data_IF_266660644270
#
_entry.id   IF_266660644270
#
_cell.length_a   1.000
_cell.length_b   1.000
_cell.length_c   1.000
_cell.angle_alpha   90.00
_cell.angle_beta   90.00
_cell.angle_gamma   90.00
#
_symmetry.space_group_name_H-M   'P 1'
#
loop_
_entity.id
_entity.type
_entity.pdbx_description
1 polymer ?
#
# COMPACT_ATOMS: atom_id res chain seq x y z
N UNK A 1 -49.00 -8.66 16.52
CA UNK A 1 -49.40 -6.91 16.12
C UNK A 1 -48.21 -6.30 16.78
N UNK A 2 -47.21 -6.39 15.82
CA UNK A 2 -46.58 -5.78 14.47
C UNK A 2 -46.19 -4.51 14.87
N UNK A 3 -44.96 -4.48 14.20
CA UNK A 3 -43.86 -4.84 12.48
C UNK A 3 -42.78 -3.93 12.66
N UNK A 4 -41.80 -4.05 13.12
CA UNK A 4 -40.76 -3.28 12.86
C UNK A 4 -39.39 -3.85 11.89
N UNK A 5 -39.59 -4.80 10.96
CA UNK A 5 -39.21 -4.41 9.96
C UNK A 5 -37.78 -4.89 9.96
N UNK A 6 -37.02 -5.51 9.58
CA UNK A 6 -35.67 -5.84 8.94
C UNK A 6 -34.87 -4.41 8.66
N UNK A 7 -33.28 -4.14 9.25
CA UNK A 7 -32.28 -3.95 7.60
C UNK A 7 -30.61 -4.15 8.24
N UNK A 8 -30.58 -6.05 7.65
CA UNK A 8 -29.47 -5.88 6.57
C UNK A 8 -27.77 -5.99 7.62
N UNK A 9 -28.00 -6.99 7.62
CA UNK A 9 -26.09 -8.19 7.28
C UNK A 9 -25.03 -6.56 6.30
N UNK A 10 -24.24 -5.75 7.33
CA UNK A 10 -23.10 -5.60 6.70
C UNK A 10 -21.70 -5.69 7.38
N UNK A 11 -20.89 -6.38 6.94
CA UNK A 11 -19.33 -6.04 6.91
C UNK A 11 -19.39 -4.88 6.86
N UNK A 12 -17.92 -4.60 7.28
CA UNK A 12 -17.27 -3.09 7.26
C UNK A 12 -17.85 -1.87 8.34
N UNK A 13 -17.81 -2.04 9.72
CA UNK A 13 -17.78 -0.40 9.94
C UNK A 13 -16.67 -0.06 10.69
N UNK A 14 -15.65 0.68 9.70
CA UNK A 14 -14.78 1.23 9.45
C UNK A 14 -14.84 3.15 10.19
N UNK A 15 -15.45 2.88 11.17
CA UNK A 15 -16.01 4.26 11.74
C UNK A 15 -16.42 4.31 12.98
N UNK A 16 -16.11 4.97 13.60
CA UNK A 16 -16.43 5.59 15.23
C UNK A 16 -17.40 6.78 15.09
N UNK A 17 -18.27 6.87 15.85
CA UNK A 17 -18.98 7.66 16.10
C UNK A 17 -18.45 8.70 17.60
N UNK A 18 -18.19 10.03 17.17
CA UNK A 18 -17.29 10.96 18.60
C UNK A 18 -18.05 12.04 18.50
N UNK A 19 -19.24 12.23 19.16
CA UNK A 19 -19.80 13.67 19.06
C UNK A 19 -20.58 13.34 18.23
N UNK A 20 -21.64 12.69 18.25
CA UNK A 20 -22.48 12.47 17.05
C UNK A 20 -22.07 12.57 15.74
N UNK A 21 -20.83 13.06 15.45
CA UNK A 21 -20.63 12.57 14.65
C UNK A 21 -19.79 11.73 13.70
N UNK A 22 -20.03 10.65 12.31
CA UNK A 22 -19.73 9.48 12.19
C UNK A 22 -17.99 10.17 11.59
N UNK A 23 -16.80 9.39 12.26
CA UNK A 23 -16.00 9.58 11.87
C UNK A 23 -15.06 8.17 10.98
N UNK A 24 -14.57 8.53 9.95
CA UNK A 24 -13.78 7.46 9.23
C UNK A 24 -12.60 6.77 10.67
N UNK A 25 -12.12 5.83 10.75
CA UNK A 25 -11.14 5.26 11.64
C UNK A 25 -10.02 5.89 10.99
N UNK A 26 -9.58 5.43 9.80
CA UNK A 26 -8.35 5.93 8.99
C UNK A 26 -7.99 7.61 9.29
N UNK A 27 -9.62 8.29 9.27
CA UNK A 27 -9.11 9.72 9.49
C UNK A 27 -8.90 10.08 11.02
N UNK A 28 -9.51 9.23 11.99
CA UNK A 28 -8.98 9.32 13.25
C UNK A 28 -7.52 8.56 13.44
N UNK A 29 -6.68 7.52 12.83
CA UNK A 29 -5.64 7.10 13.12
C UNK A 29 -4.82 8.16 12.45
N UNK A 30 -5.06 9.11 11.19
CA UNK A 30 -4.52 10.14 10.93
C UNK A 30 -4.47 11.24 11.38
N UNK A 31 -5.63 11.52 12.31
CA UNK A 31 -5.22 12.81 13.41
C UNK A 31 -4.65 12.40 14.41
N UNK A 32 -5.25 11.64 15.10
CA UNK A 32 -3.64 10.66 16.58
C UNK A 32 -2.59 10.07 16.64
N UNK A 33 -1.91 10.11 14.78
CA UNK A 33 -1.01 9.71 14.85
C UNK A 33 -1.00 8.14 15.31
N UNK A 34 -1.63 7.34 15.21
CA UNK A 34 -1.34 5.84 14.77
C UNK A 34 -1.09 5.61 13.52
N UNK A 35 0.34 5.57 13.44
CA UNK A 35 0.88 5.45 12.29
C UNK A 35 1.27 3.78 12.27
N UNK A 36 -0.03 3.22 11.22
CA UNK A 36 0.20 1.70 10.59
C UNK A 36 1.24 1.35 9.81
N UNK A 37 2.23 0.99 9.54
CA UNK A 37 3.07 0.57 8.44
C UNK A 37 2.20 0.06 7.18
N UNK A 38 0.85 -0.75 7.53
CA UNK A 38 0.42 -1.26 6.80
C UNK A 38 -1.21 -0.61 6.36
N UNK A 39 -1.32 0.42 4.89
CA UNK A 39 -2.73 1.32 5.04
C UNK A 39 -3.22 0.18 3.29
N UNK A 40 -4.78 0.36 3.94
CA UNK A 40 -5.50 -0.30 2.99
C UNK A 40 -6.32 0.61 2.10
N UNK A 41 -7.10 1.02 0.61
CA UNK A 41 -7.59 1.75 -0.11
C UNK A 41 -8.86 1.61 0.95
N UNK A 42 -9.59 2.50 1.53
CA UNK A 42 -10.68 2.98 1.93
C UNK A 42 -11.64 3.00 0.39
N UNK A 43 -12.97 2.97 1.26
CA UNK A 43 -13.81 3.00 0.14
C UNK A 43 -14.21 1.56 -0.44
N UNK A 44 -13.59 0.74 -0.65
CA UNK A 44 -13.41 -0.56 -1.32
C UNK A 44 -14.21 -1.50 -0.69
N UNK A 45 -15.27 -1.93 -0.89
CA UNK A 45 -15.79 -2.88 -0.33
C UNK A 45 -15.25 -4.45 -0.48
N UNK A 46 -13.84 -4.93 0.69
CA UNK A 46 -13.50 -5.94 0.41
C UNK A 46 -14.09 -7.18 1.13
N UNK A 47 -14.15 -8.39 0.80
CA UNK A 47 -14.28 -9.52 1.74
C UNK A 47 -12.92 -9.55 2.18
N UNK A 48 -13.18 -9.55 3.30
CA UNK A 48 -11.67 -9.41 4.29
C UNK A 48 -11.13 -10.34 4.42
N UNK A 49 -11.81 -11.95 3.86
CA UNK A 49 -10.87 -13.10 3.66
C UNK A 49 -10.44 -12.67 2.21
N UNK A 50 -10.68 -12.54 1.20
CA UNK A 50 -10.29 -12.67 -0.04
C UNK A 50 -8.75 -11.52 -0.19
N UNK A 51 -7.40 -12.22 -0.95
CA UNK A 51 -6.40 -11.88 -0.83
C UNK A 51 -6.61 -10.79 -1.50
N UNK A 52 -5.48 -9.16 -1.33
CA UNK A 52 -5.21 -8.24 -1.67
C UNK A 52 -5.15 -8.67 -3.40
N UNK A 53 -5.16 -7.13 -4.62
CA UNK A 53 -5.14 -7.46 -5.59
C UNK A 53 -3.60 -7.51 -6.72
N UNK A 54 -2.96 -8.94 -6.95
CA UNK A 54 -1.56 -8.83 -7.18
C UNK A 54 -1.28 -8.03 -8.46
N UNK A 55 -0.17 -8.17 -8.35
CA UNK A 55 0.98 -7.06 -9.02
C UNK A 55 0.93 -7.83 -10.53
N UNK A 56 0.61 -7.71 -11.65
CA UNK A 56 0.73 -8.09 -12.99
C UNK A 56 0.78 -7.42 -14.17
N UNK A 57 1.41 -7.23 -14.97
CA UNK A 57 1.43 -6.63 -16.43
C UNK A 57 0.39 -7.64 -17.20
N UNK A 58 0.28 -7.22 -18.53
CA UNK A 58 -0.70 -7.17 -19.61
C UNK A 58 -0.49 -8.85 -19.93
N UNK A 59 0.85 -9.21 -19.79
CA UNK A 59 1.03 -10.97 -19.96
C UNK A 59 0.79 -11.94 -18.79
N UNK A 60 0.26 -11.25 -17.53
CA UNK A 60 0.00 -11.70 -16.69
C UNK A 60 1.37 -12.24 -15.46
N UNK A 61 2.24 -11.81 -15.96
CA UNK A 61 4.14 -11.49 -15.05
C UNK A 61 3.45 -10.64 -14.19
N UNK A 62 4.26 -11.28 -12.82
CA UNK A 62 4.17 -10.54 -11.80
C UNK A 62 5.58 -9.34 -12.26
N UNK A 63 4.98 -8.26 -11.66
CA UNK A 63 5.38 -6.81 -12.00
C UNK A 63 5.10 -5.43 -11.53
N UNK A 64 6.08 -5.10 -10.47
CA UNK A 64 5.60 -3.92 -9.81
C UNK A 64 6.49 -2.71 -10.45
N UNK A 65 5.93 -2.04 -11.15
CA UNK A 65 6.33 -0.18 -11.99
C UNK A 65 6.51 0.43 -10.85
N UNK A 66 7.90 1.05 -10.66
CA UNK A 66 8.03 2.21 -9.65
C UNK A 66 8.61 3.61 -10.21
N UNK A 67 8.36 3.96 -9.60
CA UNK A 67 9.00 5.95 -9.44
C UNK A 67 9.73 6.53 -8.10
N UNK A 68 10.54 7.36 -8.20
CA UNK A 68 11.04 8.00 -6.88
C UNK A 68 10.65 9.27 -7.33
N UNK A 69 10.04 9.69 -6.04
CA UNK A 69 9.38 11.32 -5.91
C UNK A 69 10.44 11.20 -4.22
N UNK A 70 11.36 12.15 -4.60
CA UNK A 70 12.01 12.41 -3.33
C UNK A 70 11.81 13.98 -3.02
N UNK A 71 10.61 14.66 -3.54
CA UNK A 71 10.85 16.38 -3.72
C UNK A 71 10.13 16.71 -2.39
N UNK A 72 9.86 16.06 -1.50
CA UNK A 72 8.99 16.29 -0.17
C UNK A 72 10.07 15.87 1.13
N UNK A 73 11.32 15.59 0.92
CA UNK A 73 12.01 15.35 2.25
C UNK A 73 13.54 14.78 1.86
N UNK A 74 13.91 14.14 2.37
CA UNK A 74 15.19 13.21 2.46
C UNK A 74 15.46 12.74 0.91
N UNK A 75 16.52 12.56 0.56
CA UNK A 75 16.77 11.77 -1.03
C UNK A 75 17.06 10.61 -0.31
N UNK A 76 16.48 9.41 -0.26
CA UNK A 76 16.48 7.94 0.01
C UNK A 76 16.86 7.45 -1.20
N UNK A 77 16.97 8.02 -2.32
CA UNK A 77 17.00 6.88 -3.57
C UNK A 77 17.93 5.80 -3.86
N UNK A 78 19.04 5.94 -3.38
CA UNK A 78 20.23 4.77 -3.00
C UNK A 78 19.91 3.71 -2.24
N UNK A 79 19.32 3.86 -1.01
CA UNK A 79 18.63 2.83 -0.03
C UNK A 79 17.56 2.21 -0.88
N UNK A 80 16.62 3.11 -1.32
CA UNK A 80 15.54 2.21 -2.14
C UNK A 80 16.26 1.42 -3.44
N UNK A 81 16.75 2.08 -4.09
CA UNK A 81 17.02 1.28 -5.34
C UNK A 81 18.24 -0.07 -4.85
N UNK A 82 19.09 0.13 -4.05
CA UNK A 82 19.70 -1.22 -3.42
C UNK A 82 18.61 -1.92 -2.91
N UNK A 83 17.92 -1.81 -2.04
CA UNK A 83 16.59 -2.48 -1.47
C UNK A 83 15.94 -3.03 -2.84
N UNK A 84 15.43 -2.57 -3.90
CA UNK A 84 14.61 -3.37 -5.07
C UNK A 84 15.89 -3.97 -5.73
N UNK A 85 17.13 -3.67 -6.15
CA UNK A 85 17.83 -4.98 -6.74
C UNK A 85 18.44 -5.63 -5.60
N UNK A 86 18.09 -5.83 -4.62
CA UNK A 86 18.41 -6.85 -3.34
C UNK A 86 17.26 -7.98 -3.67
N UNK A 87 16.10 -7.23 -3.81
CA UNK A 87 15.11 -8.30 -3.84
C UNK A 87 14.88 -8.68 -4.50
N UNK A 88 14.83 -8.22 -5.88
CA UNK A 88 14.98 -8.50 -7.35
C UNK A 88 15.63 -9.87 -7.77
N UNK A 89 17.44 -9.81 -7.28
CA UNK A 89 18.28 -10.86 -6.95
C UNK A 89 17.54 -12.24 -6.45
N UNK A 90 17.03 -11.72 -5.20
CA UNK A 90 16.81 -13.02 -4.25
C UNK A 90 15.56 -13.39 -4.74
N UNK A 91 13.88 -13.07 -5.26
CA UNK A 91 12.95 -13.36 -6.12
C UNK A 91 13.74 -13.88 -7.20
N UNK A 92 14.67 -13.82 -8.01
CA UNK A 92 15.10 -14.42 -9.28
C UNK A 92 15.94 -15.92 -9.01
N UNK A 93 16.85 -15.83 -7.82
CA UNK A 93 17.31 -16.98 -7.34
C UNK A 93 16.43 -18.04 -6.54
N UNK A 94 15.54 -17.31 -5.92
CA UNK A 94 14.70 -18.69 -4.69
C UNK A 94 13.18 -18.47 -4.63
N UNK A 95 12.67 -17.25 -5.18
CA UNK A 95 11.08 -17.94 -5.26
C UNK A 95 10.62 -17.75 -6.70
N UNK A 96 9.99 -18.35 -6.76
CA UNK A 96 8.96 -18.61 -8.26
C UNK A 96 10.14 -18.56 -9.88
N UNK A 97 11.48 -19.42 -9.48
CA UNK A 97 12.37 -18.80 -10.40
C UNK A 97 11.78 -18.91 -11.99
N UNK A 98 11.03 -19.64 -12.41
CA UNK A 98 10.49 -19.22 -14.06
C UNK A 98 9.74 -18.41 -14.59
N UNK A 99 9.27 -17.44 -13.55
CA UNK A 99 8.21 -16.42 -13.39
C UNK A 99 8.62 -15.33 -12.43
N UNK A 100 9.48 -14.84 -11.95
CA UNK A 100 9.80 -14.15 -10.42
C UNK A 100 8.58 -13.28 -10.27
N UNK A 101 8.88 -12.66 -9.38
CA UNK A 101 8.00 -10.82 -9.00
C UNK A 101 9.18 -10.41 -9.55
N UNK A 102 9.08 -9.47 -10.35
CA UNK A 102 10.18 -7.97 -10.16
C UNK A 102 9.45 -6.66 -10.30
N UNK A 103 10.19 -5.97 -9.68
CA UNK A 103 10.51 -4.72 -9.54
C UNK A 103 11.23 -3.95 -10.64
N UNK A 104 10.39 -3.20 -11.59
CA UNK A 104 10.99 -2.24 -12.54
C UNK A 104 10.62 -0.65 -12.82
N UNK A 105 11.42 -0.03 -13.44
CA UNK A 105 11.12 1.38 -13.37
C UNK A 105 10.40 1.53 -14.23
N UNK A 106 8.81 2.12 -13.91
CA UNK A 106 7.75 2.37 -14.95
C UNK A 106 7.98 3.24 -15.98
N UNK A 107 7.63 3.12 -16.90
CA UNK A 107 7.38 3.86 -18.41
C UNK A 107 5.95 4.53 -18.78
N UNK A 108 4.66 3.79 -19.10
CA UNK A 108 3.85 3.93 -19.15
C UNK A 108 2.58 3.03 -18.75
N UNK A 109 2.51 2.59 -17.58
CA UNK A 109 2.07 1.67 -16.53
C UNK A 109 1.06 2.54 -16.04
N UNK A 110 0.02 2.12 -16.02
CA UNK A 110 -1.40 2.61 -15.35
C UNK A 110 -1.18 2.55 -13.74
N UNK A 111 -0.83 1.38 -13.59
CA UNK A 111 -1.17 1.19 -12.45
C UNK A 111 0.76 0.94 -11.33
N UNK A 112 1.24 2.10 -10.64
CA UNK A 112 2.47 1.73 -10.25
C UNK A 112 2.37 2.40 -9.03
N UNK A 113 3.59 2.32 -7.98
CA UNK A 113 4.27 2.69 -6.88
C UNK A 113 5.45 4.00 -7.31
N UNK A 114 4.81 5.01 -6.47
CA UNK A 114 5.50 6.25 -6.47
C UNK A 114 6.20 6.25 -4.71
N UNK A 115 7.85 5.65 -4.37
CA UNK A 115 8.40 6.08 -3.43
C UNK A 115 8.52 7.40 -3.01
N UNK A 116 8.89 8.00 -1.85
CA UNK A 116 7.93 8.92 -1.47
C UNK A 116 9.07 9.07 -0.33
N UNK A 117 9.74 10.52 0.12
CA UNK A 117 10.12 10.92 1.50
C UNK A 117 9.04 11.67 2.03
N UNK A 118 8.41 11.53 3.11
CA UNK A 118 7.43 12.65 3.68
C UNK A 118 7.87 12.81 4.99
N UNK A 119 8.48 13.94 5.80
CA UNK A 119 9.39 13.94 6.71
C UNK A 119 7.57 13.78 8.21
N UNK A 120 8.22 13.27 9.16
CA UNK A 120 7.38 12.92 10.61
C UNK A 120 6.32 11.80 10.00
N UNK A 121 6.14 11.18 8.93
CA UNK A 121 4.99 10.40 8.59
C UNK A 121 5.24 8.87 8.74
N UNK A 122 6.08 8.63 9.29
CA UNK A 122 7.04 6.96 9.38
C UNK A 122 6.84 6.10 8.07
N UNK A 123 7.10 5.51 8.37
CA UNK A 123 7.60 3.87 7.20
C UNK A 123 5.88 3.68 6.54
N UNK A 124 5.45 3.25 5.90
CA UNK A 124 3.96 3.00 5.24
C UNK A 124 4.15 2.45 3.62
N UNK A 125 2.86 1.53 3.58
CA UNK A 125 2.64 1.23 2.00
C UNK A 125 1.21 0.70 2.18
N UNK A 126 0.65 0.72 1.07
CA UNK A 126 -0.47 0.17 0.64
C UNK A 126 -0.22 -1.03 0.21
N UNK A 127 -1.66 -1.77 0.83
CA UNK A 127 -1.05 -3.94 0.91
C UNK A 127 -2.40 -3.90 -0.18
N UNK A 128 -1.10 -4.55 -1.32
CA UNK A 128 -1.30 -4.93 -2.79
C UNK A 128 -1.42 -3.82 -3.56
N UNK A 129 -2.07 -4.89 -4.74
CA UNK A 129 -1.80 -3.06 -5.86
C UNK A 129 -3.67 -3.00 -5.50
N UNK A 130 -3.74 -1.18 -5.28
CA UNK A 130 -4.34 -0.44 -5.48
C UNK A 130 -5.68 0.31 -6.27
N UNK A 131 -4.46 0.18 -7.52
CA UNK A 131 -5.48 0.58 -8.34
C UNK A 131 -4.51 2.07 -9.25
N UNK A 132 -4.21 2.75 -9.95
CA UNK A 132 -3.26 3.82 -10.40
C UNK A 132 -2.39 4.28 -9.78
N UNK A 133 -1.60 5.61 -9.59
CA UNK A 133 -0.29 5.69 -8.79
C UNK A 133 -0.57 5.40 -7.17
N UNK A 134 -0.39 4.51 -6.27
CA UNK A 134 0.02 4.21 -4.81
C UNK A 134 1.57 4.49 -4.09
N UNK A 135 1.29 5.55 -3.11
CA UNK A 135 2.35 5.53 -2.53
C UNK A 135 3.32 4.21 -1.66
N UNK A 136 4.53 4.78 -1.52
CA UNK A 136 5.56 3.97 -0.62
C UNK A 136 5.87 4.89 0.25
N UNK A 137 5.99 5.26 1.27
CA UNK A 137 7.01 6.22 2.32
C UNK A 137 7.84 5.72 2.84
N UNK A 138 8.75 6.07 2.87
CA UNK A 138 10.32 5.61 3.38
C UNK A 138 10.51 7.27 4.52
N UNK A 139 10.11 7.36 5.55
CA UNK A 139 9.89 8.13 6.33
C UNK A 139 11.15 8.29 7.18
N UNK A 140 11.56 9.35 8.19
CA UNK A 140 13.15 9.56 8.77
C UNK A 140 12.56 8.02 9.80
N UNK A 141 13.58 7.47 9.94
CA UNK A 141 14.53 6.21 10.66
C UNK A 141 13.80 4.75 9.27
N UNK A 142 13.76 4.73 8.68
CA UNK A 142 13.45 4.10 7.61
C UNK A 142 14.14 3.53 6.23
N UNK A 143 15.19 4.37 6.34
CA UNK A 143 16.39 4.09 4.91
C UNK A 143 17.28 3.39 5.36
N UNK A 144 16.94 1.83 5.79
CA UNK A 144 17.57 0.91 5.66
C UNK A 144 17.54 -0.22 4.53
N UNK A 145 18.19 -1.37 4.38
CA UNK A 145 17.89 -2.51 3.28
C UNK A 145 17.18 -3.37 4.26
N UNK A 146 16.19 -4.01 3.90
CA UNK A 146 15.94 -5.41 4.88
C UNK A 146 16.16 -7.12 4.39
N UNK A 147 17.32 -6.54 3.94
CA UNK A 147 17.84 -8.30 3.75
C UNK A 147 19.56 -8.34 4.10
#
# INVERSE_FOLDING_TARGET
MDNLFEMVLFQDRNWIIKNHEKKDINSINMKYGIWSDMKFKSGVKRNKRALPPLWKNNAGQPRVPYTLDMSKGQNYSNVIIQSINMLNTHMKNYSCVNNPPVWVPRTNETDYVTFMTVPNDGCWSYVGRVGGSQQINIGDGCQYTGI
#
